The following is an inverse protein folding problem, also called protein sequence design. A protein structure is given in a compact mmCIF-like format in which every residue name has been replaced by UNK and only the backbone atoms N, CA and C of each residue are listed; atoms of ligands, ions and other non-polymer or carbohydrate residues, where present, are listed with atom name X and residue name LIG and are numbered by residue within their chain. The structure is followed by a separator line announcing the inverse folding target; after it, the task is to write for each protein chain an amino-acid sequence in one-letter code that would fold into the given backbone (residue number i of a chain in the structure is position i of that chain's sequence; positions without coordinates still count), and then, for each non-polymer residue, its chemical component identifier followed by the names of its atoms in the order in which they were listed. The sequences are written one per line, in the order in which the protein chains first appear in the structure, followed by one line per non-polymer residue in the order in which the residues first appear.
data_IF_525905968409
#
_entry.id   IF_525905968409
#
_cell.length_a   1.000
_cell.length_b   1.000
_cell.length_c   1.000
_cell.angle_alpha   90.00
_cell.angle_beta   90.00
_cell.angle_gamma   90.00
#
_symmetry.space_group_name_H-M   'P 1'
#
loop_
_entity.id
_entity.type
_entity.pdbx_description
1 polymer ?
#
# COMPACT_ATOMS: atom_id res chain seq x y z
N UNK A 1 16.54 14.66 -3.85
CA UNK A 1 15.30 13.75 -3.67
C UNK A 1 15.16 13.55 -2.38
N UNK A 2 14.16 13.91 -1.86
CA UNK A 2 13.46 13.09 -0.37
C UNK A 2 13.94 11.43 -0.32
N UNK A 3 14.39 11.37 0.96
CA UNK A 3 14.43 9.98 1.19
C UNK A 3 13.55 9.10 1.75
N UNK A 4 11.95 9.74 1.91
CA UNK A 4 10.81 8.81 1.88
C UNK A 4 9.56 9.70 1.40
N UNK A 5 8.58 8.88 0.31
CA UNK A 5 7.86 9.76 -0.62
C UNK A 5 6.42 8.72 0.09
N UNK A 6 5.75 9.57 -0.29
CA UNK A 6 3.97 9.33 0.27
C UNK A 6 3.25 8.85 -1.39
N UNK A 7 2.40 7.78 -1.36
CA UNK A 7 1.92 7.56 -2.32
C UNK A 7 0.41 8.99 -2.01
N UNK A 8 0.22 8.92 -3.89
CA UNK A 8 -0.24 10.60 -3.56
C UNK A 8 0.11 11.82 -3.47
N UNK A 9 1.81 12.00 -3.05
CA UNK A 9 2.36 12.95 -3.17
C UNK A 9 2.57 13.22 -4.69
N UNK A 10 3.30 14.78 -4.98
CA UNK A 10 3.29 15.47 -6.18
C UNK A 10 4.53 15.77 -6.11
N UNK A 11 6.30 15.15 -6.82
CA UNK A 11 7.11 15.85 -6.91
C UNK A 11 8.01 16.18 -7.82
N UNK A 12 8.81 17.68 -7.39
CA UNK A 12 9.44 18.30 -8.46
C UNK A 12 11.23 17.84 -8.11
N UNK A 13 11.65 17.59 -9.68
CA UNK A 13 12.66 17.31 -9.63
C UNK A 13 13.65 17.86 -10.66
N UNK A 14 14.91 19.07 -10.70
CA UNK A 14 15.31 19.57 -11.59
C UNK A 14 16.39 18.54 -12.12
N UNK A 15 16.10 17.97 -13.24
CA UNK A 15 16.89 17.30 -14.10
C UNK A 15 17.80 18.33 -14.85
N UNK A 16 19.46 18.22 -14.87
CA UNK A 16 19.78 18.85 -15.74
C UNK A 16 20.08 18.37 -17.06
N UNK A 17 20.54 19.12 -18.48
CA UNK A 17 20.49 18.63 -19.98
C UNK A 17 21.09 16.77 -20.21
N UNK A 18 20.59 15.95 -20.48
CA UNK A 18 21.23 15.21 -20.60
C UNK A 18 21.05 13.88 -19.42
N UNK A 19 19.91 14.07 -19.06
CA UNK A 19 19.75 13.45 -17.41
C UNK A 19 18.91 12.35 -17.87
N UNK A 20 18.97 10.67 -17.32
CA UNK A 20 18.02 10.30 -17.21
C UNK A 20 17.55 9.56 -15.69
N UNK A 21 16.18 10.18 -15.17
CA UNK A 21 16.17 9.62 -14.16
C UNK A 21 15.47 8.02 -14.08
N UNK A 22 15.94 7.46 -13.04
CA UNK A 22 14.90 5.82 -12.91
C UNK A 22 14.69 5.64 -11.51
N UNK A 23 13.27 5.17 -11.57
CA UNK A 23 13.20 5.11 -10.15
C UNK A 23 12.96 3.30 -9.74
N UNK A 24 13.47 2.72 -9.46
CA UNK A 24 13.04 1.20 -9.44
C UNK A 24 13.67 0.00 -8.11
N UNK A 25 13.47 -0.65 -8.47
CA UNK A 25 13.93 -2.27 -7.46
C UNK A 25 14.41 -3.05 -8.70
N UNK A 26 14.89 -4.63 -7.68
CA UNK A 26 15.26 -5.30 -8.39
C UNK A 26 14.36 -6.02 -8.94
N UNK A 27 13.12 -5.69 -9.04
CA UNK A 27 11.91 -6.66 -9.48
C UNK A 27 10.71 -5.36 -10.42
N UNK A 28 10.86 -4.19 -10.20
CA UNK A 28 9.89 -3.39 -11.36
C UNK A 28 10.64 -1.88 -11.26
N UNK A 29 10.18 -0.99 -12.47
CA UNK A 29 10.64 0.17 -12.63
C UNK A 29 9.39 1.19 -12.16
N UNK A 30 8.78 1.84 -11.69
CA UNK A 30 8.53 2.27 -11.13
C UNK A 30 8.15 3.65 -11.88
N UNK A 31 9.27 4.51 -11.86
CA UNK A 31 9.50 5.75 -13.13
C UNK A 31 10.47 5.96 -13.66
N UNK A 32 10.43 6.32 -14.80
CA UNK A 32 11.47 6.71 -16.25
C UNK A 32 11.11 8.06 -16.58
N UNK A 33 12.10 8.46 -16.73
CA UNK A 33 11.90 10.23 -17.66
C UNK A 33 13.53 10.52 -18.12
N UNK A 34 13.42 10.71 -19.45
CA UNK A 34 14.55 10.99 -19.86
C UNK A 34 14.66 12.80 -20.39
N UNK A 35 14.57 13.41 -20.55
CA UNK A 35 15.64 15.17 -20.43
C UNK A 35 16.13 15.04 -21.74
N UNK A 36 16.14 15.26 -22.89
CA UNK A 36 16.92 15.29 -24.20
C UNK A 36 17.10 16.55 -24.49
N UNK A 37 16.42 17.24 -23.73
CA UNK A 37 16.99 18.43 -24.01
C UNK A 37 18.46 18.95 -23.58
N UNK A 38 18.84 20.23 -24.40
CA UNK A 38 19.70 21.18 -24.22
C UNK A 38 20.14 21.71 -22.78
N UNK A 39 18.65 21.74 -22.42
CA UNK A 39 18.40 22.68 -21.12
C UNK A 39 17.93 22.11 -19.84
N UNK A 40 17.82 22.95 -18.71
CA UNK A 40 17.32 22.10 -17.58
C UNK A 40 15.90 21.96 -17.28
N UNK A 41 15.47 20.64 -17.11
CA UNK A 41 13.90 20.43 -17.45
C UNK A 41 13.57 19.78 -15.63
N UNK A 42 12.41 21.12 -15.55
CA UNK A 42 11.82 20.43 -13.93
C UNK A 42 10.82 18.92 -14.06
N UNK A 43 11.26 18.37 -13.87
CA UNK A 43 10.38 16.51 -13.80
C UNK A 43 9.44 16.70 -13.18
N UNK A 44 8.15 16.43 -13.22
CA UNK A 44 7.18 15.67 -12.35
C UNK A 44 6.92 14.55 -12.28
N UNK A 45 7.12 14.13 -10.91
CA UNK A 45 6.65 13.05 -10.81
C UNK A 45 5.62 12.45 -10.02
N UNK A 46 4.58 11.72 -10.23
CA UNK A 46 3.11 11.60 -9.55
C UNK A 46 3.46 10.40 -9.05
N UNK A 47 3.11 10.13 -8.01
CA UNK A 47 3.43 8.84 -6.99
C UNK A 47 2.25 8.46 -6.64
N UNK A 48 0.92 8.50 -7.53
CA UNK A 48 -0.44 8.00 -7.34
C UNK A 48 -0.20 6.60 -7.76
N UNK A 49 0.63 5.93 -8.35
CA UNK A 49 0.43 4.94 -9.41
C UNK A 49 1.79 3.76 -8.21
N UNK A 50 2.27 4.72 -7.33
CA UNK A 50 3.76 3.84 -6.80
C UNK A 50 3.19 2.68 -5.62
N UNK A 51 4.03 1.41 -6.02
CA UNK A 51 3.64 0.61 -4.77
C UNK A 51 4.53 1.18 -3.46
N UNK A 52 3.72 0.43 -2.52
CA UNK A 52 4.76 0.74 -1.49
C UNK A 52 6.09 -0.37 -1.13
N UNK A 53 7.13 0.36 -0.59
CA UNK A 53 8.08 -0.25 -0.71
C UNK A 53 9.66 -0.01 -0.57
N UNK A 54 10.64 -1.01 -0.89
CA UNK A 54 11.88 0.04 -0.42
C UNK A 54 12.67 0.45 -2.33
N UNK A 55 12.50 1.17 -2.46
CA UNK A 55 13.33 1.32 -3.56
C UNK A 55 14.72 2.76 -4.17
N UNK A 56 15.24 2.14 -5.51
CA UNK A 56 16.67 3.21 -5.55
C UNK A 56 15.82 3.86 -6.98
N UNK A 57 16.54 5.11 -6.56
CA UNK A 57 16.80 6.11 -7.55
C UNK A 57 17.91 6.18 -8.21
N UNK A 58 18.43 5.98 -9.37
CA UNK A 58 19.48 6.56 -10.42
C UNK A 58 18.97 7.29 -11.20
N UNK A 59 20.30 8.41 -11.09
CA UNK A 59 20.21 9.57 -11.58
C UNK A 59 21.54 9.42 -12.59
N UNK A 60 21.53 9.42 -13.88
CA UNK A 60 22.46 9.74 -14.90
C UNK A 60 22.42 11.02 -15.64
N UNK A 61 23.73 11.58 -15.61
CA UNK A 61 23.99 12.59 -15.98
C UNK A 61 25.51 12.68 -17.21
N UNK A 62 25.05 12.42 -18.28
CA UNK A 62 26.43 12.43 -19.31
C UNK A 62 27.20 11.05 -19.00
N UNK A 63 26.88 10.40 -18.42
CA UNK A 63 27.66 9.14 -17.84
C UNK A 63 28.17 9.00 -16.25
N UNK A 64 27.54 9.96 -15.71
CA UNK A 64 28.03 10.28 -13.81
C UNK A 64 26.37 9.98 -13.44
N UNK A 65 26.54 9.02 -12.47
CA UNK A 65 25.99 7.94 -12.20
C UNK A 65 25.35 8.12 -10.60
N UNK A 66 24.35 8.85 -10.25
CA UNK A 66 23.97 9.10 -8.62
C UNK A 66 22.93 8.13 -8.67
N UNK A 67 23.35 7.42 -7.48
CA UNK A 67 22.38 6.10 -6.83
C UNK A 67 22.14 7.12 -5.48
N UNK A 68 20.35 6.61 -4.93
CA UNK A 68 19.92 7.15 -3.78
C UNK A 68 19.00 5.99 -3.22
N UNK A 69 18.54 5.91 -1.94
CA UNK A 69 17.74 5.10 -1.71
C UNK A 69 16.20 5.71 -1.48
N UNK A 70 15.25 5.41 -1.27
CA UNK A 70 14.08 5.56 -1.17
C UNK A 70 12.83 4.98 -0.69
N UNK A 71 12.38 5.01 0.96
CA UNK A 71 11.01 4.64 0.83
C UNK A 71 9.84 4.83 0.58
N UNK A 72 9.43 4.34 -0.19
CA UNK A 72 7.83 4.89 -1.06
C UNK A 72 6.96 4.35 -0.04
N UNK A 73 6.10 4.67 1.27
CA UNK A 73 5.06 4.51 2.10
C UNK A 73 3.62 4.75 1.68
N UNK A 74 3.04 3.71 1.64
CA UNK A 74 1.06 4.51 1.27
C UNK A 74 0.79 4.67 2.90
N UNK A 75 0.22 6.09 3.25
CA UNK A 75 -0.51 5.81 4.26
C UNK A 75 -1.84 5.05 4.41
N UNK A 76 -2.30 4.63 3.74
CA UNK A 76 -3.53 4.53 3.54
C UNK A 76 -3.67 2.67 4.05
N UNK A 77 -2.50 2.06 3.67
CA UNK A 77 -1.97 0.60 3.69
C UNK A 77 -2.80 0.23 4.95
N UNK A 78 -2.73 0.41 6.15
CA UNK A 78 -3.36 0.19 7.13
C UNK A 78 -4.97 0.28 7.53
N UNK A 79 -5.66 1.67 6.90
CA UNK A 79 -7.13 1.60 7.33
C UNK A 79 -7.56 0.44 5.60
N UNK A 80 -6.98 0.22 4.37
CA UNK A 80 -7.54 -0.47 3.65
C UNK A 80 -7.02 -1.87 4.30
N UNK A 81 -6.67 -2.48 4.67
CA UNK A 81 -6.17 -3.70 5.47
C UNK A 81 -7.39 -4.19 6.59
N UNK A 82 -7.44 -3.01 7.50
CA UNK A 82 -8.23 -3.20 8.43
C UNK A 82 -9.78 -3.09 7.25
N UNK A 83 -10.35 -2.47 6.29
CA UNK A 83 -11.98 -2.50 5.68
C UNK A 83 -11.41 -3.79 5.16
N UNK A 84 -11.16 -4.55 4.31
CA UNK A 84 -10.20 -5.85 3.80
C UNK A 84 -10.59 -6.87 4.96
N UNK A 85 -10.21 -6.75 6.16
CA UNK A 85 -10.64 -8.11 7.34
C UNK A 85 -11.38 -7.81 8.03
N UNK A 86 -12.64 -6.19 7.87
CA UNK A 86 -14.03 -6.14 8.25
C UNK A 86 -14.86 -7.21 7.29
N UNK A 87 -14.25 -7.25 5.82
CA UNK A 87 -15.27 -7.47 4.93
C UNK A 87 -15.24 -9.18 5.00
N UNK A 88 -14.32 -9.92 5.42
CA UNK A 88 -13.61 -10.89 5.35
C UNK A 88 -14.72 -11.36 6.95
N UNK A 89 -14.62 -10.90 7.77
CA UNK A 89 -15.69 -11.21 8.77
C UNK A 89 -17.00 -10.93 8.55
N UNK A 90 -17.33 -10.39 7.78
CA UNK A 90 -18.61 -9.93 7.48
C UNK A 90 -19.45 -11.51 6.50
N UNK A 91 -18.20 -11.47 5.69
CA UNK A 91 -18.46 -12.88 4.28
C UNK A 91 -18.74 -14.28 5.71
N UNK A 92 -17.87 -14.66 6.80
CA UNK A 92 -17.65 -15.31 7.87
C UNK A 92 -19.27 -15.27 8.67
N UNK A 93 -19.04 -14.52 9.05
CA UNK A 93 -20.74 -14.28 10.04
C UNK A 93 -21.92 -14.66 9.51
N UNK A 94 -22.21 -14.50 7.87
CA UNK A 94 -22.43 -14.83 6.45
C UNK A 94 -22.76 -16.28 6.51
N UNK A 95 -22.17 -16.54 6.26
CA UNK A 95 -21.95 -18.38 6.13
C UNK A 95 -22.13 -18.84 7.40
N UNK A 96 -21.84 -18.28 8.79
CA UNK A 96 -21.73 -18.97 9.77
C UNK A 96 -23.76 -18.71 10.22
N UNK A 97 -24.38 -18.03 9.85
CA UNK A 97 -25.77 -17.52 10.19
C UNK A 97 -26.67 -18.55 9.41
N UNK A 98 -26.20 -18.53 8.01
CA UNK A 98 -26.76 -19.41 6.73
C UNK A 98 -26.78 -21.15 7.64
N UNK A 99 -25.63 -21.75 7.80
CA UNK A 99 -25.41 -22.75 8.77
C UNK A 99 -26.37 -22.95 9.75
N UNK A 100 -26.40 -21.82 11.02
CA UNK A 100 -27.10 -21.90 12.04
C UNK A 100 -28.66 -22.67 11.57
N UNK A 101 -28.66 -21.76 10.47
CA UNK A 101 -30.38 -22.17 10.19
C UNK A 101 -30.93 -23.12 9.07
N UNK A 102 -29.73 -24.09 9.63
CA UNK A 102 -30.08 -25.33 8.93
C UNK A 102 -30.45 -25.71 7.12
N UNK A 103 -29.56 -24.53 6.84
CA UNK A 103 -29.39 -24.83 4.97
C UNK A 103 -28.60 -25.18 4.98
N UNK A 104 -28.52 -26.82 4.05
CA UNK A 104 -27.87 -27.54 3.63
C UNK A 104 -27.73 -27.26 2.10
N UNK A 105 -27.91 -26.01 1.84
CA UNK A 105 -27.22 -25.35 0.47
C UNK A 105 -25.72 -25.25 0.41
N UNK A 106 -25.20 -25.82 -0.58
CA UNK A 106 -24.33 -25.71 -1.54
C UNK A 106 -24.24 -24.02 -1.81
N UNK A 107 -23.29 -23.44 -0.59
CA UNK A 107 -22.81 -22.27 -0.56
C UNK A 107 -22.01 -22.00 -1.37
N UNK A 108 -22.50 -21.29 -2.82
CA UNK A 108 -21.04 -21.24 -4.03
C UNK A 108 -21.05 -19.32 -3.74
N UNK A 109 -20.11 -19.03 -3.25
CA UNK A 109 -19.21 -17.96 -3.16
C UNK A 109 -18.19 -17.95 -4.01
N UNK A 110 -18.07 -16.65 -5.08
CA UNK A 110 -17.05 -15.95 -6.00
C UNK A 110 -16.64 -17.74 -6.65
N UNK A 111 -17.53 -18.35 -7.23
CA UNK A 111 -16.91 -20.04 -8.05
C UNK A 111 -16.30 -21.03 -7.11
N UNK A 112 -16.27 -20.72 -5.82
CA UNK A 112 -15.94 -22.00 -4.96
C UNK A 112 -16.79 -22.63 -4.01
N UNK A 113 -17.27 -24.01 -4.80
CA UNK A 113 -18.54 -24.30 -3.83
C UNK A 113 -17.84 -24.89 -2.15
N UNK A 114 -18.86 -24.16 -1.45
CA UNK A 114 -18.12 -24.62 -0.25
C UNK A 114 -18.19 -26.21 0.31
N UNK A 115 -17.61 -26.88 0.11
CA UNK A 115 -18.00 -28.15 0.79
C UNK A 115 -17.62 -28.80 2.00
N UNK A 116 -18.45 -28.63 2.75
CA UNK A 116 -18.10 -29.34 3.93
C UNK A 116 -17.24 -28.79 5.31
N UNK A 117 -16.88 -28.01 5.36
CA UNK A 117 -16.41 -27.22 6.76
C UNK A 117 -17.19 -27.18 7.79
N UNK A 118 -16.63 -27.44 8.85
CA UNK A 118 -17.19 -27.72 10.10
C UNK A 118 -17.21 -26.74 11.14
N UNK A 119 -18.95 -26.60 11.34
CA UNK A 119 -19.19 -24.91 12.39
C UNK A 119 -17.72 -24.81 13.27
N UNK A 120 -17.09 -25.52 14.12
CA UNK A 120 -16.13 -25.00 14.78
C UNK A 120 -14.98 -24.73 13.80
N UNK A 121 -14.71 -25.22 13.11
CA UNK A 121 -13.40 -24.40 11.81
C UNK A 121 -13.52 -23.09 11.98
N UNK A 122 -15.07 -22.94 11.24
CA UNK A 122 -15.79 -21.17 11.14
C UNK A 122 -15.33 -20.67 12.28
N UNK A 123 -15.67 -21.48 13.37
CA UNK A 123 -15.63 -20.35 14.37
C UNK A 123 -14.79 -20.04 15.12
N UNK A 124 -13.77 -20.89 14.91
CA UNK A 124 -12.04 -20.87 14.98
C UNK A 124 -11.64 -19.75 14.12
N UNK A 125 -12.21 -19.99 12.94
CA UNK A 125 -11.52 -18.74 11.69
C UNK A 125 -12.12 -17.20 12.18
N UNK A 126 -13.38 -17.35 12.84
CA UNK A 126 -13.84 -16.10 13.06
C UNK A 126 -13.28 -15.76 14.13
N UNK A 127 -13.15 -16.38 15.05
CA UNK A 127 -12.11 -15.60 16.37
C UNK A 127 -10.89 -15.23 16.02
N UNK A 128 -9.79 -16.03 15.00
CA UNK A 128 -8.82 -15.63 14.41
C UNK A 128 -8.80 -14.15 13.84
N UNK A 129 -9.61 -14.07 13.05
CA UNK A 129 -9.86 -12.59 12.31
C UNK A 129 -10.31 -11.67 13.10
N UNK A 130 -10.75 -11.88 14.24
CA UNK A 130 -11.47 -10.95 15.16
C UNK A 130 -10.22 -10.93 15.74
N UNK A 131 -9.50 -11.38 16.81
CA UNK A 131 -8.16 -11.06 17.19
C UNK A 131 -7.39 -10.19 16.10
N UNK A 132 -7.03 -10.43 15.27
CA UNK A 132 -6.59 -9.87 14.05
C UNK A 132 -6.79 -8.37 13.77
N UNK A 133 -8.45 -8.34 13.50
CA UNK A 133 -8.65 -7.14 13.66
C UNK A 133 -8.49 -6.39 14.45
N UNK A 134 -8.84 -6.60 15.91
CA UNK A 134 -8.42 -5.98 17.48
C UNK A 134 -7.18 -6.02 17.78
N UNK A 135 -6.15 -6.30 17.01
CA UNK A 135 -5.16 -6.37 17.17
C UNK A 135 -4.11 -5.06 16.17
N UNK A 136 -5.03 -4.66 15.15
CA UNK A 136 -4.47 -3.96 14.00
C UNK A 136 -5.35 -2.39 14.74
N UNK A 137 -7.11 -2.61 15.37
CA UNK A 137 -7.18 -1.27 15.86
C UNK A 137 -6.93 -0.81 16.97
N UNK A 138 -5.81 -1.73 17.99
CA UNK A 138 -5.10 -1.04 18.90
C UNK A 138 -3.34 -0.68 18.09
N UNK A 139 -3.33 -1.24 17.50
CA UNK A 139 -1.98 -0.87 16.80
C UNK A 139 -2.10 0.59 15.98
N UNK A 140 -3.64 0.82 15.37
CA UNK A 140 -3.65 2.31 14.76
C UNK A 140 -4.21 3.49 15.72
N UNK A 141 -4.78 2.94 17.11
CA UNK A 141 -5.13 3.54 18.11
C UNK A 141 -3.87 3.88 19.00
N UNK A 142 -2.72 3.43 19.19
CA UNK A 142 -1.77 3.56 20.12
C UNK A 142 -0.37 4.38 18.42
N UNK A 143 -0.81 4.44 16.87
CA UNK A 143 -0.14 4.76 16.15
C UNK A 143 -0.80 6.44 16.09
N UNK A 144 -1.39 6.68 16.21
CA UNK A 144 -2.50 7.80 16.02
C UNK A 144 -1.80 9.12 16.97
N UNK A 145 -0.90 9.50 17.87
CA UNK A 145 0.09 9.63 18.18
C UNK A 145 0.91 11.34 17.60
N UNK A 146 1.21 10.67 16.30
CA UNK A 146 2.27 11.27 15.49
C UNK A 146 1.92 11.49 14.38
N UNK A 147 1.00 11.28 13.06
CA UNK A 147 1.02 11.49 11.95
C UNK A 147 0.31 13.23 11.84
N UNK A 148 -0.28 14.04 13.08
CA UNK A 148 -0.60 15.38 12.15
C UNK A 148 -0.66 16.46 13.62
N UNK A 149 1.07 16.72 14.24
CA UNK A 149 1.94 17.46 14.30
C UNK A 149 2.43 18.29 12.98
N UNK A 150 1.02 18.90 12.64
CA UNK A 150 1.47 20.06 11.79
C UNK A 150 2.49 21.15 12.08
N UNK A 151 3.35 21.39 12.28
CA UNK A 151 3.93 22.11 12.33
C UNK A 151 3.84 23.30 11.39
N UNK A 152 2.62 23.78 11.33
CA UNK A 152 2.32 25.37 11.29
C UNK A 152 3.56 26.45 12.18
N UNK A 153 4.56 26.34 11.59
CA UNK A 153 5.14 27.64 12.20
C UNK A 153 4.99 28.58 11.19
N UNK A 154 3.92 29.57 11.72
CA UNK A 154 3.37 30.59 11.04
C UNK A 154 5.10 31.46 11.65
N UNK A 155 5.25 32.25 11.27
CA UNK A 155 6.63 33.03 11.04
C UNK A 155 5.77 34.57 10.69
#
# INVERSE_FOLDING_TARGET
MKEKIYIGEVLYEVLPANTVIKIGNSTQTLYEYKNENADDVTALIDTKNFTAGYYTVVINTDGNMRISNITVIDPMAQTNRLSELQKQLDDINVIISARINNDNSQLTINNKTLIHEDLNTLMSLKNSITSQVNELKRKMKNGSTGFFKSTIHCR
#
